data_IF_808789385337
#
_entry.id   IF_808789385337
#
_cell.length_a   1.000
_cell.length_b   1.000
_cell.length_c   1.000
_cell.angle_alpha   90.00
_cell.angle_beta   90.00
_cell.angle_gamma   90.00
#
_symmetry.space_group_name_H-M   'P 1'
#
loop_
_entity.id
_entity.type
_entity.pdbx_description
1 polymer ?
#
# COMPACT_ATOMS: atom_id res chain seq x y z
N UNK A 1 10.65 -11.80 -27.29
CA UNK A 1 8.92 -11.60 -27.79
C UNK A 1 7.93 -12.64 -27.03
N UNK A 2 7.04 -11.53 -25.99
CA UNK A 2 5.79 -12.22 -25.29
C UNK A 2 4.71 -13.00 -26.69
N UNK A 3 4.13 -13.68 -26.33
CA UNK A 3 3.39 -14.82 -26.64
C UNK A 3 1.49 -14.84 -26.69
N UNK A 4 1.43 -12.87 -26.25
CA UNK A 4 0.46 -12.23 -25.60
C UNK A 4 -0.21 -11.14 -26.99
N UNK A 5 -0.71 -11.49 -28.11
CA UNK A 5 -1.06 -10.18 -28.63
C UNK A 5 -1.90 -9.35 -28.27
N UNK A 6 -1.85 -7.84 -28.37
CA UNK A 6 -2.25 -6.71 -27.85
C UNK A 6 -3.75 -6.77 -27.60
N UNK A 7 -4.21 -6.46 -25.92
CA UNK A 7 -4.77 -7.18 -25.20
C UNK A 7 -6.00 -5.85 -25.94
N UNK A 8 -5.52 -4.25 -25.77
CA UNK A 8 -6.15 -3.05 -25.68
C UNK A 8 -5.97 -2.30 -26.75
N UNK A 9 -7.10 -1.61 -26.92
CA UNK A 9 -7.37 -0.86 -28.27
C UNK A 9 -7.97 0.85 -27.55
N UNK A 10 -7.83 1.90 -27.91
CA UNK A 10 -8.30 3.09 -27.64
C UNK A 10 -10.04 3.14 -27.65
N UNK A 11 -10.78 3.13 -26.82
CA UNK A 11 -12.11 3.22 -27.27
C UNK A 11 -12.89 1.67 -27.19
N UNK A 12 -11.94 0.79 -26.91
CA UNK A 12 -12.64 -0.52 -27.00
C UNK A 12 -13.70 -1.04 -25.31
N UNK A 13 -13.65 -0.28 -25.03
CA UNK A 13 -14.55 -0.03 -23.64
C UNK A 13 -15.14 1.35 -23.38
N UNK A 14 -16.85 1.14 -22.52
CA UNK A 14 -17.59 2.57 -22.64
C UNK A 14 -17.63 2.44 -21.18
N UNK A 15 -17.07 3.20 -20.68
CA UNK A 15 -17.17 3.31 -18.69
C UNK A 15 -18.35 4.26 -18.33
N UNK A 16 -19.37 4.02 -17.61
CA UNK A 16 -20.53 4.81 -17.80
C UNK A 16 -20.36 5.89 -16.29
N UNK A 17 -19.35 6.20 -16.12
CA UNK A 17 -18.77 7.53 -15.86
C UNK A 17 -18.25 8.65 -16.67
N UNK A 18 -17.71 8.10 -17.63
CA UNK A 18 -17.19 8.67 -18.75
C UNK A 18 -16.06 9.06 -18.49
N UNK A 19 -15.08 7.75 -17.80
CA UNK A 19 -13.69 8.38 -17.40
C UNK A 19 -13.03 7.65 -19.13
N UNK A 20 -11.86 8.43 -19.24
CA UNK A 20 -11.30 8.08 -20.54
C UNK A 20 -10.62 6.96 -20.97
N UNK A 21 -10.79 5.80 -22.38
CA UNK A 21 -10.92 5.18 -22.69
C UNK A 21 -9.74 5.05 -23.33
N UNK A 22 -8.69 5.32 -23.08
CA UNK A 22 -7.45 5.23 -23.79
C UNK A 22 -6.30 4.24 -23.48
N UNK A 23 -5.94 3.76 -24.13
CA UNK A 23 -5.22 1.93 -23.49
C UNK A 23 -4.46 2.48 -22.64
N UNK A 24 -3.97 3.66 -22.34
CA UNK A 24 -3.05 3.80 -20.75
C UNK A 24 -4.35 3.81 -19.55
N UNK A 25 -4.79 4.61 -19.79
CA UNK A 25 -5.99 4.44 -18.53
C UNK A 25 -6.67 2.79 -18.52
N UNK A 26 -7.27 2.82 -19.78
CA UNK A 26 -7.95 0.98 -18.99
C UNK A 26 -6.43 0.08 -18.68
N UNK A 27 -5.02 0.05 -19.55
CA UNK A 27 -3.91 -0.47 -18.65
C UNK A 27 -3.72 -0.36 -17.25
N UNK A 28 -4.15 1.48 -16.43
CA UNK A 28 -3.81 1.19 -15.19
C UNK A 28 -4.80 0.72 -14.21
N UNK A 29 -6.28 0.93 -14.57
CA UNK A 29 -7.47 0.56 -14.17
C UNK A 29 -7.52 -1.25 -13.59
N UNK A 30 -6.77 -1.66 -14.93
CA UNK A 30 -7.07 -3.50 -14.68
C UNK A 30 -5.50 -3.79 -13.84
N UNK A 31 -4.57 -3.34 -14.00
CA UNK A 31 -3.16 -3.30 -12.98
C UNK A 31 -4.00 -2.89 -11.54
N UNK A 32 -4.28 -1.66 -11.43
CA UNK A 32 -4.74 -1.86 -9.95
C UNK A 32 -6.12 -2.51 -9.49
N UNK A 33 -6.94 -3.25 -10.31
CA UNK A 33 -7.77 -4.05 -10.19
C UNK A 33 -7.17 -5.40 -9.65
N UNK A 34 -5.63 -6.43 -10.38
CA UNK A 34 -4.79 -7.23 -10.81
C UNK A 34 -4.46 -7.31 -9.30
N UNK A 35 -3.60 -5.54 -8.95
CA UNK A 35 -3.47 -5.65 -7.49
C UNK A 35 -4.21 -5.77 -6.25
N UNK A 36 -5.20 -4.90 -6.52
CA UNK A 36 -6.01 -5.16 -5.24
C UNK A 36 -6.68 -6.94 -5.44
N UNK A 37 -6.64 -7.53 -6.18
CA UNK A 37 -7.18 -8.89 -6.23
C UNK A 37 -5.88 -10.05 -5.62
N UNK A 38 -5.00 -9.32 -5.76
CA UNK A 38 -3.31 -9.62 -5.41
C UNK A 38 -3.16 -9.95 -4.12
N UNK A 39 -3.81 -8.82 -3.28
CA UNK A 39 -4.18 -8.20 -1.83
C UNK A 39 -5.55 -7.76 -1.78
N UNK A 40 -6.49 -7.97 -1.31
CA UNK A 40 -7.87 -7.56 -1.29
C UNK A 40 -7.57 -7.03 0.65
N UNK A 41 -6.88 -7.40 1.35
CA UNK A 41 -6.31 -6.99 2.37
C UNK A 41 -4.97 -5.58 2.53
N UNK A 42 -4.91 -4.75 1.72
CA UNK A 42 -3.64 -4.01 1.99
C UNK A 42 -3.96 -2.68 2.60
N UNK A 43 -5.20 -2.44 2.63
CA UNK A 43 -5.76 -1.62 3.64
C UNK A 43 -5.97 -1.55 4.91
N UNK A 44 -6.24 -2.84 5.58
CA UNK A 44 -6.45 -3.32 7.01
C UNK A 44 -4.94 -3.65 7.38
N UNK A 45 -4.35 -4.34 6.49
CA UNK A 45 -2.57 -3.94 6.92
C UNK A 45 -1.75 -2.78 7.14
N UNK A 46 -2.13 -1.90 6.33
CA UNK A 46 -1.62 -0.51 6.05
C UNK A 46 -2.10 0.13 7.78
N UNK A 47 -3.34 -0.12 7.82
CA UNK A 47 -3.58 0.67 9.18
C UNK A 47 -3.54 0.54 10.38
N UNK A 48 -3.39 -1.32 9.94
CA UNK A 48 -2.59 -1.86 11.25
C UNK A 48 -1.30 -1.39 11.81
N UNK A 49 -0.66 -1.54 10.23
CA UNK A 49 0.92 -1.21 10.63
C UNK A 49 1.12 -0.23 11.02
N UNK A 50 -0.01 1.28 10.49
CA UNK A 50 0.85 2.77 11.38
C UNK A 50 0.25 2.28 12.92
N UNK A 51 -1.28 1.99 13.47
CA UNK A 51 -1.38 1.71 14.88
C UNK A 51 0.11 1.31 15.64
N UNK A 52 0.81 0.01 14.97
CA UNK A 52 1.73 -0.95 15.76
C UNK A 52 2.82 0.61 15.42
N UNK A 53 3.16 1.22 14.82
CA UNK A 53 4.45 1.96 14.98
C UNK A 53 4.12 3.01 15.58
N UNK A 54 3.05 3.46 16.33
CA UNK A 54 2.90 4.55 16.93
C UNK A 54 3.11 3.77 18.43
N UNK A 55 2.46 2.67 18.52
CA UNK A 55 2.53 1.93 20.08
C UNK A 55 3.86 1.44 19.98
N UNK A 56 5.00 1.48 19.04
CA UNK A 56 6.12 1.15 19.35
C UNK A 56 7.05 2.30 19.64
N UNK A 57 6.56 3.19 18.90
CA UNK A 57 7.34 4.55 18.81
C UNK A 57 6.83 4.90 20.63
N UNK A 58 6.22 4.92 21.08
CA UNK A 58 5.66 5.49 22.42
C UNK A 58 6.44 4.19 23.32
N UNK A 59 6.44 3.26 23.30
CA UNK A 59 6.99 2.13 23.75
C UNK A 59 8.51 2.02 24.43
N UNK A 60 9.10 2.61 22.92
CA UNK A 60 10.74 2.62 22.85
C UNK A 60 11.36 4.02 23.46
N UNK A 61 10.30 5.10 23.52
CA UNK A 61 10.54 6.31 24.23
C UNK A 61 10.43 5.51 26.05
N UNK A 62 9.23 5.31 26.13
CA UNK A 62 9.11 4.91 27.78
C UNK A 62 10.32 4.25 28.16
N UNK A 63 10.72 2.81 27.43
CA UNK A 63 11.92 2.09 27.19
C UNK A 63 13.67 2.74 27.28
N UNK A 64 13.55 3.28 26.98
CA UNK A 64 14.65 4.85 26.58
C UNK A 64 14.47 5.56 28.23
N UNK A 65 13.49 5.83 28.44
CA UNK A 65 13.80 6.50 29.96
C UNK A 65 14.04 5.86 31.00
N UNK A 66 13.28 4.70 31.24
CA UNK A 66 13.94 3.62 32.04
C UNK A 66 14.83 3.08 32.15
N UNK A 67 15.67 2.79 30.56
CA UNK A 67 16.74 2.53 30.58
C UNK A 67 17.85 3.32 31.19
N UNK A 68 17.83 4.70 30.93
CA UNK A 68 18.31 5.78 31.31
C UNK A 68 18.28 6.05 33.01
N UNK A 69 17.27 6.02 33.34
CA UNK A 69 17.06 5.88 34.79
C UNK A 69 17.79 5.13 35.56
N UNK A 70 17.69 3.32 34.81
CA UNK A 70 18.32 2.49 36.48
C UNK A 70 19.80 2.23 35.53
N UNK A 71 20.31 3.21 35.00
CA UNK A 71 21.69 2.91 34.73
C UNK A 71 22.03 4.01 35.26
N UNK A 72 22.18 4.68 35.47
CA UNK A 72 22.05 6.43 36.22
C UNK A 72 22.88 6.33 37.11
N UNK A 73 23.03 5.06 37.96
CA UNK A 73 24.36 5.18 38.73
C UNK A 73 25.35 4.13 38.37
N UNK A 74 25.80 3.78 37.27
CA UNK A 74 26.39 2.85 36.73
C UNK A 74 27.42 3.59 35.69
N UNK A 75 27.38 5.27 35.86
CA UNK A 75 28.07 6.06 35.15
C UNK A 75 28.71 6.33 36.38
#
# INVERSE_FOLDING_TARGET
WIGMAPPLADGQVTFDDGSPNTVDAMAKDVAAFLAWTAEPKMEDRKQTGFKVMIYLAALSILLYLVKKRIWADAH
#
